data_IF_166305350347
#
_entry.id   IF_166305350347
#
_cell.length_a   1.000
_cell.length_b   1.000
_cell.length_c   1.000
_cell.angle_alpha   90.00
_cell.angle_beta   90.00
_cell.angle_gamma   90.00
#
_symmetry.space_group_name_H-M   'P 1'
#
loop_
_entity.id
_entity.type
_entity.pdbx_description
1 polymer ?
#
# COMPACT_ATOMS: atom_id res chain seq x y z
N UNK A 1 -0.21 17.56 -46.60
CA UNK A 1 -0.96 16.10 -46.09
C UNK A 1 -0.44 16.70 -44.44
N UNK A 2 -1.06 17.53 -44.55
CA UNK A 2 -2.16 18.50 -43.58
C UNK A 2 -3.63 17.79 -44.20
N UNK A 3 -4.12 18.31 -42.84
CA UNK A 3 -5.54 18.44 -42.20
C UNK A 3 -5.93 17.02 -41.66
N UNK A 4 -6.39 16.90 -40.41
CA UNK A 4 -7.28 16.68 -40.26
C UNK A 4 -7.43 16.47 -38.42
N UNK A 5 -8.25 17.33 -37.77
CA UNK A 5 -8.16 17.14 -36.10
C UNK A 5 -7.26 18.67 -35.33
N UNK A 6 -7.52 19.27 -35.48
CA UNK A 6 -7.75 20.99 -34.76
C UNK A 6 -9.04 21.52 -34.98
N UNK A 7 -10.12 21.37 -34.23
CA UNK A 7 -10.99 22.36 -33.98
C UNK A 7 -12.13 21.86 -33.13
N UNK A 8 -12.14 22.61 -31.81
CA UNK A 8 -13.78 22.54 -31.74
C UNK A 8 -13.37 22.75 -30.11
N UNK A 9 -13.01 23.84 -29.34
CA UNK A 9 -12.71 24.33 -28.20
C UNK A 9 -12.03 25.99 -27.91
N UNK A 10 -13.15 26.70 -28.16
CA UNK A 10 -12.78 28.50 -28.14
C UNK A 10 -13.83 29.02 -28.18
N UNK A 11 -14.34 29.82 -26.94
CA UNK A 11 -15.43 30.22 -27.67
C UNK A 11 -15.89 30.95 -26.30
N UNK A 12 -15.71 32.25 -25.30
CA UNK A 12 -15.74 32.46 -24.49
C UNK A 12 -16.95 34.22 -24.72
N UNK A 13 -17.78 33.76 -23.81
CA UNK A 13 -18.57 34.86 -23.03
C UNK A 13 -19.42 35.84 -24.17
N UNK A 14 -20.82 36.48 -23.82
CA UNK A 14 -21.31 37.34 -23.47
C UNK A 14 -23.17 37.43 -23.17
N UNK A 15 -23.15 38.36 -22.12
CA UNK A 15 -24.44 38.96 -21.00
C UNK A 15 -25.22 39.36 -21.68
N UNK A 16 -26.82 39.09 -22.33
CA UNK A 16 -28.04 40.01 -22.18
C UNK A 16 -28.88 39.91 -21.57
N UNK A 17 -29.43 40.62 -20.97
CA UNK A 17 -30.80 40.50 -20.17
C UNK A 17 -32.02 40.66 -20.59
N UNK A 18 -32.94 40.12 -20.06
CA UNK A 18 -34.60 40.33 -20.82
C UNK A 18 -35.38 38.92 -20.19
N UNK A 19 -36.26 39.21 -19.42
CA UNK A 19 -37.75 38.74 -19.39
C UNK A 19 -38.51 37.53 -19.62
N UNK A 20 -38.89 36.77 -18.55
CA UNK A 20 -40.10 36.34 -18.81
C UNK A 20 -40.68 34.91 -19.12
N UNK A 21 -41.29 34.61 -17.97
CA UNK A 21 -42.71 33.34 -18.24
C UNK A 21 -42.05 32.08 -17.31
N UNK A 22 -42.20 31.96 -16.09
CA UNK A 22 -43.00 30.71 -15.62
C UNK A 22 -42.50 29.44 -16.21
N UNK A 23 -42.25 28.66 -14.69
CA UNK A 23 -43.03 27.26 -14.51
C UNK A 23 -42.27 26.41 -13.27
N UNK A 24 -43.32 25.75 -12.20
CA UNK A 24 -42.83 25.51 -11.40
C UNK A 24 -41.93 23.52 -11.36
N UNK A 25 -41.47 23.87 -9.88
CA UNK A 25 -40.60 22.08 -10.32
C UNK A 25 -41.25 21.20 -9.49
N UNK A 26 -41.26 19.80 -10.22
CA UNK A 26 -42.15 18.46 -9.37
C UNK A 26 -41.34 17.87 -8.53
N UNK A 27 -42.07 17.50 -7.21
CA UNK A 27 -41.28 17.13 -5.82
C UNK A 27 -40.97 15.84 -5.31
N UNK A 28 -40.05 16.04 -4.11
CA UNK A 28 -39.49 14.55 -3.86
C UNK A 28 -40.29 13.86 -3.19
N UNK A 29 -40.44 12.46 -3.38
CA UNK A 29 -41.62 11.12 -2.97
C UNK A 29 -40.41 10.95 -1.45
N UNK A 30 -41.22 10.68 -0.83
CA UNK A 30 -40.84 10.36 0.97
C UNK A 30 -41.12 8.33 0.78
N UNK A 31 -40.61 8.04 1.83
CA UNK A 31 -40.57 6.49 2.45
C UNK A 31 -42.18 6.25 2.44
N UNK A 32 -42.34 5.22 2.20
CA UNK A 32 -43.48 4.14 2.85
C UNK A 32 -43.38 3.09 3.94
N UNK A 33 -43.80 3.23 5.21
CA UNK A 33 -44.13 2.50 6.10
C UNK A 33 -45.33 1.16 6.04
N UNK A 34 -45.60 0.44 6.67
CA UNK A 34 -46.73 -0.61 7.05
C UNK A 34 -48.28 -1.14 5.78
N UNK A 35 -47.65 -2.45 5.70
CA UNK A 35 -49.10 -2.95 5.40
C UNK A 35 -48.98 -4.16 6.57
N UNK A 36 -49.92 -4.35 7.01
CA UNK A 36 -50.79 -5.56 8.34
C UNK A 36 -50.76 -6.83 7.91
N UNK A 37 -50.91 -7.88 8.38
CA UNK A 37 -51.47 -9.16 8.36
C UNK A 37 -52.77 -9.32 7.87
N UNK A 38 -53.03 -10.19 7.53
CA UNK A 38 -54.20 -11.18 7.68
C UNK A 38 -54.47 -12.81 6.80
N UNK A 39 -54.14 -13.70 7.27
CA UNK A 39 -54.65 -15.11 7.04
C UNK A 39 -54.20 -16.07 6.75
N UNK A 40 -54.58 -17.00 8.22
CA UNK A 40 -53.69 -18.42 8.18
C UNK A 40 -54.99 -19.52 7.45
N UNK A 41 -54.56 -20.72 7.13
CA UNK A 41 -55.01 -21.95 7.81
C UNK A 41 -53.92 -22.91 7.70
N UNK A 42 -53.86 -23.46 9.24
CA UNK A 42 -53.44 -24.70 9.56
C UNK A 42 -54.02 -26.32 8.55
N UNK A 43 -52.85 -26.87 8.58
CA UNK A 43 -52.75 -28.16 8.91
C UNK A 43 -51.21 -28.84 8.20
N UNK A 44 -50.74 -29.20 9.14
CA UNK A 44 -50.69 -31.02 9.25
C UNK A 44 -49.14 -31.10 10.36
N UNK A 45 -48.95 -32.13 11.37
CA UNK A 45 -47.86 -32.26 11.53
C UNK A 45 -47.11 -33.72 10.83
N UNK A 46 -45.63 -33.57 10.52
CA UNK A 46 -44.93 -34.38 10.70
C UNK A 46 -43.35 -34.55 10.88
N UNK A 47 -42.64 -35.01 11.91
CA UNK A 47 -41.71 -35.80 12.39
C UNK A 47 -40.57 -35.28 11.07
N UNK A 48 -39.49 -33.82 11.23
CA UNK A 48 -38.20 -34.98 11.31
C UNK A 48 -36.97 -33.36 12.50
N UNK A 49 -36.58 -34.32 13.13
CA UNK A 49 -35.11 -33.25 13.92
C UNK A 49 -33.69 -33.68 13.82
N UNK A 50 -33.31 -32.93 13.70
CA UNK A 50 -31.63 -33.24 14.15
C UNK A 50 -31.32 -31.72 14.48
N UNK A 51 -29.55 -31.53 15.38
CA UNK A 51 -30.15 -31.12 16.59
C UNK A 51 -29.80 -29.71 17.17
N UNK A 52 -29.91 -29.20 17.99
CA UNK A 52 -29.43 -27.72 18.52
C UNK A 52 -27.93 -27.36 18.81
N UNK A 53 -27.80 -26.47 18.51
CA UNK A 53 -26.22 -25.48 18.66
C UNK A 53 -26.75 -24.52 20.03
N UNK A 54 -26.42 -24.59 20.84
CA UNK A 54 -26.72 -23.35 22.14
C UNK A 54 -25.62 -22.34 21.15
N UNK A 55 -26.62 -21.32 21.22
CA UNK A 55 -25.68 -19.70 20.97
C UNK A 55 -25.69 -19.28 22.08
N UNK A 56 -23.90 -19.32 22.40
CA UNK A 56 -23.82 -18.88 23.77
C UNK A 56 -23.41 -16.86 23.73
N UNK A 57 -24.42 -16.39 23.76
CA UNK A 57 -23.59 -14.84 23.76
C UNK A 57 -23.08 -14.15 24.49
N UNK A 58 -21.68 -14.02 24.40
CA UNK A 58 -20.60 -13.25 24.74
C UNK A 58 -20.02 -12.15 23.86
N UNK A 59 -21.24 -10.70 24.24
CA UNK A 59 -20.28 -9.60 23.91
C UNK A 59 -19.24 -9.02 24.67
N UNK A 60 -18.52 -8.78 23.86
CA UNK A 60 -17.69 -7.41 24.40
C UNK A 60 -15.92 -8.17 25.12
N UNK A 61 -15.05 -8.67 23.38
CA UNK A 61 -13.49 -8.44 23.70
C UNK A 61 -13.40 -8.12 22.21
N UNK A 62 -12.66 -6.60 22.63
CA UNK A 62 -12.15 -5.82 21.44
C UNK A 62 -10.78 -7.44 20.40
N UNK A 63 -10.98 -6.99 19.11
CA UNK A 63 -9.96 -7.62 18.53
C UNK A 63 -8.70 -7.55 18.51
N UNK A 64 -8.47 -8.51 19.57
CA UNK A 64 -6.80 -8.55 20.26
C UNK A 64 -5.73 -8.94 18.80
N UNK A 65 -4.77 -8.72 17.85
CA UNK A 65 -4.00 -9.32 17.09
C UNK A 65 -3.53 -10.91 17.75
N UNK A 66 -3.80 -11.54 16.76
CA UNK A 66 -3.56 -13.22 17.37
C UNK A 66 -2.39 -13.58 17.67
N UNK A 67 -1.95 -13.64 19.53
CA UNK A 67 -0.88 -14.13 19.88
C UNK A 67 -0.64 -15.82 19.60
N UNK A 68 0.02 -15.93 18.55
CA UNK A 68 0.86 -17.15 18.41
C UNK A 68 1.91 -17.66 18.66
N UNK A 69 2.05 -16.93 19.80
CA UNK A 69 3.03 -18.23 20.76
C UNK A 69 2.46 -18.07 22.31
N UNK A 70 1.58 -19.41 21.89
CA UNK A 70 2.40 -20.54 23.48
C UNK A 70 1.53 -22.30 23.03
N UNK A 71 1.85 -22.84 22.01
CA UNK A 71 2.09 -24.51 22.86
C UNK A 71 3.43 -25.12 23.00
N UNK A 72 3.53 -25.57 24.24
CA UNK A 72 4.86 -26.04 24.72
C UNK A 72 4.84 -27.97 24.13
N UNK A 73 5.65 -28.18 23.36
CA UNK A 73 6.28 -29.80 24.11
C UNK A 73 7.32 -29.79 22.89
N UNK A 74 8.75 -29.62 23.41
CA UNK A 74 9.30 -30.36 22.23
C UNK A 74 10.54 -31.42 22.52
N UNK A 75 10.24 -32.62 22.01
CA UNK A 75 10.98 -33.59 22.68
C UNK A 75 12.50 -33.55 21.10
N UNK A 76 13.65 -33.24 21.35
CA UNK A 76 14.80 -33.42 20.75
C UNK A 76 15.09 -31.99 19.92
N UNK A 77 15.95 -31.39 20.32
CA UNK A 77 16.19 -30.56 19.82
C UNK A 77 17.12 -31.37 18.38
N UNK A 78 16.70 -30.59 17.46
CA UNK A 78 17.79 -30.71 16.38
C UNK A 78 17.81 -29.44 15.97
N UNK A 79 18.83 -28.86 15.71
CA UNK A 79 19.47 -27.32 15.14
C UNK A 79 19.51 -27.32 13.93
N UNK A 80 17.94 -26.91 13.53
CA UNK A 80 17.63 -26.82 11.96
C UNK A 80 17.24 -25.81 12.28
N UNK A 81 17.12 -24.87 10.70
CA UNK A 81 16.52 -23.22 10.32
C UNK A 81 15.12 -23.49 10.23
N UNK A 82 14.66 -22.82 11.51
CA UNK A 82 12.85 -22.79 11.94
C UNK A 82 12.51 -22.45 10.47
N UNK A 83 11.61 -23.29 9.68
CA UNK A 83 11.04 -21.99 8.41
C UNK A 83 9.83 -21.37 9.36
N UNK A 84 10.04 -19.88 8.63
CA UNK A 84 9.69 -18.61 9.44
C UNK A 84 8.23 -18.37 8.40
N UNK A 85 8.15 -19.16 7.12
CA UNK A 85 7.11 -19.33 6.28
C UNK A 85 6.48 -20.51 5.53
N UNK A 86 5.51 -20.80 5.53
CA UNK A 86 5.03 -21.84 4.99
C UNK A 86 4.04 -21.57 4.29
N UNK A 87 3.87 -22.66 3.04
CA UNK A 87 2.46 -21.92 2.24
C UNK A 87 1.38 -22.56 2.66
N UNK A 88 0.04 -22.18 3.18
CA UNK A 88 -1.09 -22.46 3.70
C UNK A 88 -1.59 -23.23 2.91
N UNK A 89 -2.70 -24.54 2.83
CA UNK A 89 -2.84 -25.44 1.81
C UNK A 89 -4.40 -24.82 1.33
N UNK A 90 -5.10 -23.90 1.77
CA UNK A 90 -5.97 -23.17 1.69
C UNK A 90 -5.80 -21.18 1.17
N UNK A 91 -4.69 -21.54 0.74
CA UNK A 91 -4.08 -20.25 1.17
C UNK A 91 -4.44 -19.06 -0.54
N UNK A 92 -4.27 -18.21 -0.48
CA UNK A 92 -4.41 -17.55 -2.16
C UNK A 92 -3.41 -18.31 -2.87
N UNK A 93 -4.05 -18.18 -4.16
CA UNK A 93 -3.35 -18.34 -5.23
C UNK A 93 -2.09 -17.74 -5.46
N UNK A 94 -1.01 -17.85 -6.14
CA UNK A 94 0.53 -17.34 -6.45
C UNK A 94 1.38 -17.32 -7.19
N UNK A 95 1.79 -16.17 -7.94
CA UNK A 95 2.48 -16.46 -9.25
C UNK A 95 3.31 -17.58 -9.30
N UNK A 96 3.03 -18.91 -10.27
CA UNK A 96 3.24 -19.54 -10.34
C UNK A 96 3.15 -21.64 -10.26
N UNK A 97 1.90 -21.20 -9.87
CA UNK A 97 1.28 -22.36 -9.17
C UNK A 97 0.54 -22.27 -11.28
N UNK A 98 -0.09 -23.61 -10.65
CA UNK A 98 -1.17 -23.80 -12.11
C UNK A 98 -2.52 -23.72 -11.48
N UNK A 99 -3.13 -23.00 -12.27
CA UNK A 99 -4.75 -22.85 -12.50
C UNK A 99 -5.61 -24.16 -13.44
N UNK A 100 -6.42 -24.84 -13.14
CA UNK A 100 -6.51 -26.20 -14.51
C UNK A 100 -5.23 -26.24 -15.86
N UNK A 101 -4.42 -26.70 -14.78
CA UNK A 101 -3.08 -27.12 -15.18
C UNK A 101 -2.52 -25.79 -16.10
N UNK A 102 -2.50 -24.17 -16.03
CA UNK A 102 -2.23 -23.60 -16.88
C UNK A 102 -1.31 -22.82 -15.44
N UNK A 103 -0.14 -22.42 -15.77
CA UNK A 103 0.44 -21.53 -14.77
C UNK A 103 0.48 -20.25 -15.04
N UNK A 104 0.42 -19.46 -13.49
CA UNK A 104 -0.11 -18.39 -13.25
C UNK A 104 1.18 -17.39 -13.48
N UNK A 105 1.20 -16.70 -14.20
CA UNK A 105 2.25 -15.45 -14.24
C UNK A 105 1.94 -13.84 -13.52
N UNK A 106 0.29 -14.07 -12.72
CA UNK A 106 0.64 -12.62 -11.90
C UNK A 106 -0.68 -12.38 -11.83
N UNK A 107 -1.00 -11.01 -11.24
CA UNK A 107 -2.31 -10.80 -11.33
C UNK A 107 -2.26 -9.25 -11.89
N UNK A 108 -4.05 -9.12 -12.10
CA UNK A 108 -4.05 -7.32 -12.97
C UNK A 108 -5.28 -6.96 -11.84
N UNK A 109 -5.40 -5.76 -12.45
CA UNK A 109 -7.15 -5.25 -11.46
C UNK A 109 -7.55 -4.17 -12.54
N UNK A 110 -9.00 -4.31 -12.97
CA UNK A 110 -9.63 -3.38 -13.72
C UNK A 110 -10.20 -2.88 -12.60
N UNK A 111 -9.87 -1.63 -12.96
CA UNK A 111 -10.55 -0.19 -11.88
C UNK A 111 -11.90 -0.03 -12.28
N UNK A 112 -13.23 -0.06 -11.50
CA UNK A 112 -14.00 0.63 -12.07
C UNK A 112 -14.69 1.10 -10.75
N UNK A 113 -15.82 1.64 -11.05
CA UNK A 113 -16.52 2.69 -9.62
C UNK A 113 -17.45 1.81 -8.57
N UNK A 114 -16.96 0.77 -8.79
CA UNK A 114 -17.88 -0.44 -7.61
C UNK A 114 -16.35 -1.36 -7.89
N UNK A 115 -15.73 -1.07 -6.84
CA UNK A 115 -14.18 -1.80 -6.92
C UNK A 115 -14.68 -3.16 -6.25
N UNK A 116 -14.39 -4.32 -6.21
CA UNK A 116 -14.73 -5.23 -5.55
C UNK A 116 -13.57 -6.66 -6.06
N UNK A 117 -13.52 -8.04 -5.60
CA UNK A 117 -12.47 -8.70 -6.16
C UNK A 117 -13.13 -9.43 -7.18
N UNK A 118 -14.38 -9.23 -8.15
CA UNK A 118 -14.49 -9.01 -9.19
C UNK A 118 -13.87 -8.60 -10.11
N UNK A 119 -13.01 -7.37 -10.00
CA UNK A 119 -12.44 -6.47 -10.62
C UNK A 119 -10.74 -7.16 -11.03
N UNK A 120 -10.41 -7.77 -9.72
CA UNK A 120 -9.05 -8.64 -10.11
C UNK A 120 -8.96 -9.92 -11.21
N UNK A 121 -7.84 -9.81 -12.05
CA UNK A 121 -7.43 -10.46 -13.01
C UNK A 121 -6.72 -11.41 -13.01
N UNK A 122 -7.31 -12.72 -13.19
CA UNK A 122 -5.73 -13.83 -13.20
C UNK A 122 -5.00 -13.88 -14.69
N UNK A 123 -3.09 -13.33 -14.31
CA UNK A 123 -2.64 -13.40 -15.42
C UNK A 123 -1.97 -14.98 -15.58
N UNK A 124 -2.21 -15.52 -17.03
CA UNK A 124 -1.14 -16.79 -17.34
C UNK A 124 -0.24 -16.61 -18.18
N UNK A 125 0.71 -17.26 -18.38
CA UNK A 125 1.90 -17.48 -19.14
C UNK A 125 1.64 -17.45 -20.45
N UNK A 126 1.76 -16.21 -21.31
CA UNK A 126 1.89 -15.73 -22.09
C UNK A 126 1.11 -14.50 -22.34
N UNK A 127 0.16 -13.78 -21.15
CA UNK A 127 -0.41 -12.76 -20.93
C UNK A 127 0.35 -11.21 -21.10
N UNK A 128 1.67 -11.40 -21.17
CA UNK A 128 2.70 -10.55 -20.98
C UNK A 128 2.56 -9.59 -22.59
N UNK A 129 2.36 -10.45 -23.46
CA UNK A 129 2.50 -9.90 -24.66
C UNK A 129 1.09 -9.06 -25.10
N UNK A 130 -0.20 -8.73 -24.02
CA UNK A 130 -1.33 -8.51 -24.08
C UNK A 130 -0.88 -6.92 -23.96
N UNK A 131 -1.95 -5.93 -24.40
CA UNK A 131 -1.94 -4.67 -24.54
C UNK A 131 -2.75 -4.65 -23.24
N UNK A 132 -3.41 -5.13 -22.77
CA UNK A 132 -4.47 -4.45 -21.24
C UNK A 132 -4.85 -5.89 -20.84
N UNK A 133 -5.02 -5.74 -19.68
CA UNK A 133 -5.65 -7.19 -18.61
C UNK A 133 -6.39 -8.42 -19.25
N UNK A 134 -6.72 -9.16 -19.23
CA UNK A 134 -7.88 -10.13 -20.14
C UNK A 134 -8.80 -9.88 -18.88
N UNK A 135 -10.08 -10.32 -19.72
CA UNK A 135 -11.36 -10.68 -18.88
C UNK A 135 -11.57 -11.62 -18.50
N UNK A 136 -10.43 -12.40 -17.66
CA UNK A 136 -10.41 -13.68 -16.96
C UNK A 136 -10.64 -13.20 -15.07
N UNK A 137 -10.95 -14.04 -14.97
CA UNK A 137 -11.39 -13.72 -13.15
C UNK A 137 -10.68 -14.50 -12.37
N UNK A 138 -10.15 -14.27 -10.95
CA UNK A 138 -9.65 -15.26 -10.34
C UNK A 138 -10.66 -16.60 -10.19
N UNK A 139 -10.12 -17.29 -9.80
CA UNK A 139 -10.58 -18.95 -9.61
C UNK A 139 -11.80 -19.10 -8.73
N UNK A 140 -12.70 -19.75 -9.29
CA UNK A 140 -13.26 -19.93 -8.13
C UNK A 140 -12.60 -21.35 -7.20
N UNK A 141 -14.17 -21.42 -6.00
CA UNK A 141 -13.19 -22.36 -4.89
C UNK A 141 -13.12 -23.18 -5.37
N UNK A 142 -13.94 -23.80 -6.23
CA UNK A 142 -14.40 -25.42 -6.37
C UNK A 142 -13.05 -25.62 -7.77
N UNK A 143 -12.05 -24.36 -7.89
CA UNK A 143 -11.18 -25.05 -9.21
C UNK A 143 -9.72 -25.59 -8.88
N UNK A 144 -9.19 -26.53 -9.35
CA UNK A 144 -8.54 -27.11 -9.20
C UNK A 144 -6.89 -26.39 -9.11
N UNK A 145 -6.24 -26.23 -8.03
CA UNK A 145 -5.12 -25.70 -7.55
C UNK A 145 -4.05 -26.15 -7.67
N UNK A 146 -3.00 -26.54 -8.56
CA UNK A 146 -1.66 -26.73 -8.11
C UNK A 146 -1.23 -25.64 -7.48
N UNK A 147 -0.37 -25.83 -6.18
CA UNK A 147 0.23 -24.73 -5.09
C UNK A 147 2.15 -25.03 -5.56
N UNK A 148 2.43 -25.39 -6.68
CA UNK A 148 3.89 -25.09 -6.81
C UNK A 148 4.62 -23.99 -7.04
N UNK A 149 3.65 -22.36 -7.10
CA UNK A 149 4.41 -21.32 -6.88
C UNK A 149 5.56 -21.00 -5.95
N UNK A 150 6.69 -20.38 -5.79
CA UNK A 150 7.21 -20.30 -4.55
C UNK A 150 6.63 -18.87 -3.92
N UNK A 151 6.94 -19.15 -2.78
CA UNK A 151 6.34 -18.12 -2.05
C UNK A 151 7.26 -16.76 -2.07
N UNK A 152 6.71 -15.19 -1.94
CA UNK A 152 7.33 -14.25 -1.89
C UNK A 152 8.62 -14.09 -1.62
N UNK A 153 8.81 -14.61 -0.17
CA UNK A 153 10.23 -14.82 1.05
C UNK A 153 11.33 -15.53 0.45
N UNK A 154 10.82 -16.72 -0.83
CA UNK A 154 11.78 -17.20 -1.27
C UNK A 154 12.93 -17.00 -1.54
N UNK A 155 12.93 -15.40 -2.38
CA UNK A 155 14.01 -15.43 -2.45
C UNK A 155 15.02 -14.23 -1.46
N UNK A 156 14.52 -14.45 -0.52
CA UNK A 156 15.39 -13.88 0.71
C UNK A 156 16.29 -15.00 2.07
N UNK A 157 16.89 -14.18 1.91
CA UNK A 157 18.09 -15.15 2.76
C UNK A 157 17.42 -15.55 3.77
N UNK A 158 17.76 -16.89 4.40
CA UNK A 158 17.07 -17.00 5.62
C UNK A 158 17.88 -16.11 6.97
N UNK A 159 19.29 -15.70 6.52
CA UNK A 159 20.11 -14.96 8.03
C UNK A 159 19.37 -13.50 7.51
N UNK A 160 18.56 -13.00 6.93
CA UNK A 160 17.94 -11.65 6.10
C UNK A 160 16.50 -11.76 7.10
N UNK A 161 16.21 -13.16 7.55
CA UNK A 161 15.15 -13.53 8.06
C UNK A 161 15.28 -13.38 10.13
N UNK A 162 14.90 -11.94 10.28
CA UNK A 162 15.43 -11.86 12.25
C UNK A 162 14.53 -11.81 12.93
N UNK A 163 14.01 -12.22 14.06
CA UNK A 163 13.56 -11.64 14.72
C UNK A 163 13.28 -10.52 15.10
N UNK A 164 11.85 -9.88 15.48
CA UNK A 164 11.76 -8.57 15.85
C UNK A 164 12.70 -7.97 16.89
N UNK A 165 12.76 -8.87 18.00
CA UNK A 165 13.35 -8.40 19.23
C UNK A 165 14.55 -8.57 19.01
N UNK A 166 15.58 -9.19 18.05
CA UNK A 166 16.94 -9.20 17.89
C UNK A 166 17.36 -7.88 16.86
N UNK A 167 16.00 -7.44 16.32
CA UNK A 167 16.04 -6.01 15.89
C UNK A 167 16.13 -5.03 16.71
N UNK A 168 14.96 -4.96 17.50
CA UNK A 168 15.03 -3.89 18.43
C UNK A 168 14.23 -4.63 19.44
N UNK A 169 14.20 -4.57 20.74
CA UNK A 169 13.31 -5.14 21.50
C UNK A 169 12.34 -5.10 21.88
N UNK A 170 12.16 -3.80 21.73
CA UNK A 170 10.85 -3.27 21.80
C UNK A 170 9.99 -3.18 20.58
N UNK A 171 10.08 -3.55 19.14
CA UNK A 171 9.40 -3.07 18.41
C UNK A 171 8.31 -3.97 17.91
N UNK A 172 8.04 -5.18 18.23
CA UNK A 172 7.10 -5.59 18.15
C UNK A 172 5.25 -4.71 18.97
N UNK A 173 5.98 -4.67 20.10
CA UNK A 173 5.11 -3.63 20.95
C UNK A 173 4.81 -2.32 20.86
N UNK A 174 5.87 -2.05 20.01
CA UNK A 174 6.24 -0.32 19.65
C UNK A 174 4.78 -0.39 18.24
N UNK A 175 4.96 -1.27 17.27
CA UNK A 175 4.31 -1.43 16.48
C UNK A 175 2.96 -1.48 16.80
N UNK A 176 2.36 -2.52 17.43
CA UNK A 176 0.61 -2.37 18.12
C UNK A 176 0.39 -1.53 19.05
N UNK A 177 1.69 -0.65 19.37
CA UNK A 177 0.98 0.20 20.08
C UNK A 177 0.71 1.98 19.13
N UNK A 178 1.97 1.78 18.11
CA UNK A 178 1.64 2.55 16.69
C UNK A 178 0.31 2.66 16.02
N UNK A 179 -0.21 1.44 15.63
CA UNK A 179 -1.46 0.91 15.18
C UNK A 179 -2.45 1.26 16.22
N UNK A 180 -2.19 1.11 17.63
CA UNK A 180 -3.71 1.73 18.41
C UNK A 180 -3.46 2.98 18.56
N UNK A 181 -2.83 4.00 18.40
CA UNK A 181 -2.63 5.46 18.52
C UNK A 181 -3.05 5.85 17.27
N UNK A 182 -3.15 5.59 15.95
CA UNK A 182 -3.77 6.26 14.84
C UNK A 182 -4.97 6.75 14.98
N UNK A 183 -5.79 6.40 16.03
CA UNK A 183 -7.14 6.63 16.25
C UNK A 183 -7.78 5.39 16.42
N UNK A 184 -9.11 5.68 17.12
CA UNK A 184 -9.93 4.10 18.03
C UNK A 184 -10.23 3.48 16.34
N UNK A 185 -11.26 3.97 15.69
CA UNK A 185 -11.81 3.07 14.54
C UNK A 185 -10.30 3.18 13.51
N UNK A 186 -9.28 3.70 13.36
CA UNK A 186 -8.06 3.57 12.51
C UNK A 186 -7.34 2.45 12.76
N UNK A 187 -7.31 2.52 14.11
CA UNK A 187 -6.29 1.19 14.92
C UNK A 187 -7.12 -0.67 15.16
N UNK A 188 -8.35 -0.29 15.42
CA UNK A 188 -9.22 -1.55 14.83
C UNK A 188 -9.92 -1.56 13.66
N UNK A 189 -9.59 -1.00 13.00
CA UNK A 189 -9.57 -1.07 11.25
C UNK A 189 -8.10 -1.68 10.93
N UNK A 190 -7.18 -1.48 11.35
CA UNK A 190 -5.89 -1.69 10.68
C UNK A 190 -5.52 -3.41 11.64
N UNK A 191 -6.16 -3.74 12.72
CA UNK A 191 -5.93 -4.50 13.58
C UNK A 191 -6.69 -6.07 12.61
N UNK A 192 -8.56 -5.48 12.39
CA UNK A 192 -9.28 -6.50 11.87
C UNK A 192 -8.30 -6.88 10.69
N UNK A 193 -7.77 -5.84 9.90
CA UNK A 193 -7.54 -6.33 8.47
C UNK A 193 -6.49 -7.08 8.31
N UNK A 194 -5.48 -7.00 9.35
CA UNK A 194 -4.39 -8.05 9.51
C UNK A 194 -4.63 -9.14 10.07
N UNK A 195 -5.69 -9.13 10.86
CA UNK A 195 -6.15 -10.47 11.11
C UNK A 195 -6.84 -11.46 10.60
N UNK A 196 -7.56 -10.76 9.39
CA UNK A 196 -8.43 -11.11 8.52
C UNK A 196 -7.44 -11.30 6.95
N UNK A 197 -6.29 -11.01 6.18
CA UNK A 197 -5.35 -11.12 5.86
C UNK A 197 -4.86 -12.81 6.72
N UNK A 198 -4.51 -12.42 7.49
CA UNK A 198 -3.61 -13.87 8.01
C UNK A 198 -4.39 -15.48 8.18
N UNK A 199 -6.08 -15.13 8.50
CA UNK A 199 -7.02 -15.96 8.37
C UNK A 199 -6.72 -16.29 7.18
N UNK A 200 -6.75 -15.73 5.78
CA UNK A 200 -7.07 -16.02 4.48
C UNK A 200 -6.00 -16.54 3.77
N UNK A 201 -4.97 -16.26 5.18
CA UNK A 201 -3.22 -16.95 4.42
C UNK A 201 -2.39 -16.34 3.67
N UNK A 202 -3.08 -14.74 3.44
CA UNK A 202 -2.14 -13.63 2.75
C UNK A 202 -0.60 -13.67 3.73
N UNK A 203 0.46 -13.48 3.24
CA UNK A 203 1.06 -12.67 3.87
C UNK A 203 1.43 -11.20 3.53
N UNK A 204 1.44 -10.32 4.72
CA UNK A 204 1.69 -8.67 4.30
C UNK A 204 2.58 -8.91 5.79
N UNK A 205 2.90 -7.28 5.17
CA UNK A 205 4.42 -7.23 5.76
C UNK A 205 4.00 -5.27 6.22
N UNK A 206 4.49 -4.59 7.25
CA UNK A 206 4.33 -3.42 7.04
C UNK A 206 5.89 -2.70 6.97
N UNK A 207 5.95 -1.87 6.43
CA UNK A 207 6.99 -1.50 5.24
C UNK A 207 7.18 0.41 5.62
N UNK A 208 8.25 0.71 4.69
CA UNK A 208 9.23 1.97 4.81
C UNK A 208 9.10 2.71 6.47
N UNK A 209 8.16 4.07 6.25
CA UNK A 209 8.76 5.01 7.74
C UNK A 209 8.31 4.36 8.80
N UNK A 210 7.21 3.65 8.68
CA UNK A 210 7.00 3.26 10.23
C UNK A 210 7.98 2.19 10.79
N UNK A 211 8.18 1.20 9.90
CA UNK A 211 9.54 0.14 10.34
C UNK A 211 11.00 0.82 10.84
N UNK A 212 11.33 1.60 9.82
CA UNK A 212 12.44 2.18 9.89
C UNK A 212 12.54 2.92 11.12
N UNK A 213 11.72 3.81 11.46
CA UNK A 213 11.50 5.41 12.41
C UNK A 213 11.85 4.77 13.79
N UNK A 214 10.53 3.21 13.86
CA UNK A 214 10.46 2.65 15.16
C UNK A 214 11.61 1.88 15.47
N UNK A 215 12.25 1.13 14.49
CA UNK A 215 13.95 1.24 14.57
C UNK A 215 14.91 1.92 15.45
N UNK A 216 15.08 2.93 14.21
CA UNK A 216 16.31 3.90 14.59
C UNK A 216 15.99 5.23 15.78
N UNK A 217 14.58 5.28 15.65
CA UNK A 217 14.12 6.41 16.81
C UNK A 217 13.61 5.87 18.34
N UNK A 218 13.09 4.52 17.62
CA UNK A 218 12.71 4.16 19.08
C UNK A 218 11.16 4.08 19.10
N UNK A 219 10.44 3.79 20.10
CA UNK A 219 9.63 3.63 20.71
C UNK A 219 8.35 5.24 20.34
N UNK A 220 9.34 6.17 21.02
CA UNK A 220 8.59 7.50 20.64
C UNK A 220 8.31 7.86 19.21
N UNK A 221 8.85 7.08 18.25
CA UNK A 221 9.06 7.24 16.85
C UNK A 221 7.16 7.34 16.30
N UNK A 222 7.25 8.81 16.14
CA UNK A 222 5.38 9.33 15.83
C UNK A 222 5.16 8.52 14.23
N UNK A 223 4.16 7.32 14.80
CA UNK A 223 4.16 6.31 13.16
C UNK A 223 2.39 7.64 12.74
N UNK A 224 2.34 7.86 11.77
CA UNK A 224 0.98 8.77 11.15
C UNK A 224 0.69 8.01 10.05
N UNK A 225 0.91 6.91 9.60
CA UNK A 225 0.51 6.05 8.46
C UNK A 225 0.99 4.70 8.44
N UNK A 226 0.41 3.56 7.35
CA UNK A 226 1.15 1.88 7.61
C UNK A 226 1.32 1.98 6.45
N UNK A 227 2.28 2.41 5.75
CA UNK A 227 2.86 1.73 4.46
C UNK A 227 2.75 0.32 4.54
N UNK A 228 2.19 -0.47 3.95
CA UNK A 228 2.13 -1.81 3.77
C UNK A 228 2.16 -2.70 2.25
N UNK A 229 2.74 -3.30 2.41
CA UNK A 229 2.57 -4.43 1.01
C UNK A 229 2.45 -5.98 1.42
N UNK A 230 1.89 -6.81 0.38
CA UNK A 230 1.96 -8.43 0.79
C UNK A 230 0.92 -8.54 -0.53
N UNK A 231 0.71 -10.48 -0.85
CA UNK A 231 0.07 -10.97 -1.40
C UNK A 231 -1.49 -10.78 -1.64
N UNK A 232 -2.24 -10.05 -0.92
CA UNK A 232 -3.88 -9.65 -1.39
C UNK A 232 -3.60 -8.93 -2.52
N UNK A 233 -4.59 -8.97 -3.32
CA UNK A 233 -5.23 -7.89 -4.72
C UNK A 233 -5.66 -6.85 -4.28
N UNK A 234 -6.29 -6.19 -5.10
CA UNK A 234 -6.48 -4.69 -4.65
C UNK A 234 -8.19 -4.92 -4.29
N UNK A 235 -8.90 -6.02 -5.36
CA UNK A 235 -10.47 -6.11 -5.45
C UNK A 235 -10.43 -6.89 -4.32
N UNK A 236 -9.44 -8.30 -3.85
CA UNK A 236 -10.19 -8.87 -2.61
C UNK A 236 -10.06 -8.03 -0.99
N UNK A 237 -9.05 -7.05 -1.15
CA UNK A 237 -9.10 -6.06 -0.01
C UNK A 237 -10.46 -5.15 -0.03
N UNK A 238 -11.07 -5.18 -1.16
CA UNK A 238 -12.28 -4.49 -0.68
C UNK A 238 -13.48 -5.68 0.15
N UNK A 239 -13.40 -6.97 -0.85
CA UNK A 239 -14.18 -7.82 -0.11
C UNK A 239 -13.60 -8.05 1.72
N UNK A 240 -12.46 -8.39 1.45
CA UNK A 240 -12.50 -8.61 2.69
C UNK A 240 -12.17 -7.26 4.16
N UNK A 241 -12.61 -5.91 3.35
CA UNK A 241 -12.55 -5.08 3.76
C UNK A 241 -14.50 -4.82 4.92
N UNK A 242 -15.45 -5.05 3.64
CA UNK A 242 -16.97 -5.16 3.95
C UNK A 242 -16.49 -6.02 5.13
N UNK A 243 -16.35 -7.52 5.04
CA UNK A 243 -15.99 -8.79 5.86
C UNK A 243 -15.53 -8.50 7.30
N UNK A 244 -14.32 -7.51 7.14
CA UNK A 244 -13.83 -7.02 8.65
C UNK A 244 -14.76 -6.09 9.31
N UNK A 245 -15.04 -5.15 8.75
CA UNK A 245 -16.31 -3.97 9.41
C UNK A 245 -17.46 -4.49 9.33
N UNK A 246 -18.20 -5.28 8.84
CA UNK A 246 -19.54 -6.20 8.64
C UNK A 246 -19.75 -7.03 10.41
N UNK A 247 -18.78 -7.63 10.67
CA UNK A 247 -18.63 -9.01 11.05
C UNK A 247 -18.25 -8.52 12.64
N UNK A 248 -16.76 -8.12 13.25
CA UNK A 248 -16.22 -8.25 13.96
C UNK A 248 -15.46 -6.78 14.49
N UNK A 249 -15.65 -5.59 14.46
CA UNK A 249 -15.18 -4.77 14.76
C UNK A 249 -16.13 -3.19 14.78
N UNK A 250 -17.24 -3.73 14.94
CA UNK A 250 -18.43 -2.50 15.18
C UNK A 250 -17.91 -0.90 14.12
N UNK A 251 -17.85 -0.94 13.23
CA UNK A 251 -17.61 -0.06 12.58
C UNK A 251 -18.05 0.08 11.39
N UNK A 252 -18.92 1.78 11.71
CA UNK A 252 -20.28 1.80 10.67
C UNK A 252 -19.36 1.79 9.00
N UNK A 253 -19.62 1.00 8.02
CA UNK A 253 -19.68 1.16 6.87
C UNK A 253 -19.46 2.58 6.32
N UNK A 254 -19.44 3.78 6.72
CA UNK A 254 -19.49 5.04 6.23
C UNK A 254 -18.50 5.78 7.41
N UNK A 255 -17.73 5.57 7.47
CA UNK A 255 -16.37 6.08 8.22
C UNK A 255 -15.22 6.19 7.18
N UNK A 256 -15.11 4.61 6.63
CA UNK A 256 -13.98 4.97 5.79
C UNK A 256 -14.12 4.76 3.96
N UNK A 257 -13.53 5.82 3.40
CA UNK A 257 -13.15 6.23 1.34
C UNK A 257 -12.11 4.94 1.44
N UNK A 258 -12.27 3.87 0.57
CA UNK A 258 -11.52 2.98 -0.21
C UNK A 258 -10.96 3.65 -1.00
N UNK A 259 -9.43 3.80 -2.02
CA UNK A 259 -9.35 3.90 -3.12
C UNK A 259 -8.12 3.01 -3.76
N UNK A 260 -8.33 2.71 -5.20
CA UNK A 260 -7.46 2.07 -5.55
C UNK A 260 -6.62 3.31 -6.66
N UNK A 261 -5.61 3.41 -6.60
CA UNK A 261 -4.45 3.77 -7.91
C UNK A 261 -4.40 3.47 -9.18
N UNK A 262 -3.60 4.26 -10.01
CA UNK A 262 -3.59 3.61 -11.55
C UNK A 262 -2.02 2.44 -11.25
N UNK A 263 -1.25 2.47 -9.72
CA UNK A 263 -0.24 1.41 -9.93
C UNK A 263 -0.70 0.32 -8.53
N UNK A 264 -2.06 0.49 -8.57
CA UNK A 264 -2.60 -0.93 -7.35
C UNK A 264 -2.51 -0.51 -5.98
N UNK A 265 -1.90 0.82 -5.72
CA UNK A 265 -1.96 0.92 -4.20
C UNK A 265 -3.08 1.38 -3.68
N UNK A 266 -3.64 0.53 -2.60
CA UNK A 266 -4.95 0.34 -2.26
C UNK A 266 -4.72 1.55 -0.97
N UNK A 267 -5.37 2.38 -0.79
CA UNK A 267 -5.37 3.71 0.39
C UNK A 267 -6.64 3.93 1.29
N UNK A 268 -6.44 3.40 2.29
CA UNK A 268 -7.89 3.90 3.17
C UNK A 268 -7.73 5.66 4.37
N UNK A 269 -8.81 6.14 4.14
CA UNK A 269 -8.93 7.42 4.18
C UNK A 269 -10.42 7.70 5.25
N UNK A 270 -10.35 8.30 6.15
CA UNK A 270 -11.84 8.64 6.74
C UNK A 270 -12.43 9.48 5.72
N UNK A 271 -13.62 9.12 5.59
CA UNK A 271 -14.58 9.91 4.80
C UNK A 271 -14.83 11.48 5.40
N UNK A 272 -14.53 11.96 6.74
CA UNK A 272 -14.35 13.17 6.97
C UNK A 272 -13.60 13.75 6.39
N UNK A 273 -12.58 13.53 5.63
CA UNK A 273 -10.86 13.88 4.90
C UNK A 273 -9.74 13.42 5.52
N UNK A 274 -8.96 14.09 5.37
CA UNK A 274 -7.59 13.68 5.81
C UNK A 274 -6.88 13.09 4.57
N UNK A 275 -5.16 13.02 5.36
CA UNK A 275 -4.62 12.01 4.34
C UNK A 275 -5.13 10.47 4.94
N UNK A 276 -4.52 9.87 3.79
CA UNK A 276 -4.52 8.02 4.30
C UNK A 276 -3.66 7.71 5.56
N UNK A 277 -4.33 6.58 5.97
CA UNK A 277 -3.66 5.90 6.90
C UNK A 277 -3.18 5.07 7.32
N UNK A 278 -3.52 3.92 5.75
CA UNK A 278 -2.82 3.08 5.12
C UNK A 278 -2.58 3.03 3.68
N UNK A 279 -1.55 2.41 3.08
CA UNK A 279 -1.54 2.45 1.98
C UNK A 279 -1.03 0.93 1.67
N UNK A 280 -2.03 0.12 0.97
CA UNK A 280 -1.22 -1.17 0.85
C UNK A 280 -0.90 -1.38 -0.70
N UNK A 281 0.35 -1.46 -1.31
CA UNK A 281 0.76 -1.68 -2.28
C UNK A 281 0.54 -3.20 -2.73
N UNK A 282 -0.24 -3.52 -3.30
CA UNK A 282 0.26 -5.22 -3.77
C UNK A 282 1.41 -5.66 -4.78
N UNK A 283 2.10 -6.63 -4.22
CA UNK A 283 3.44 -6.89 -4.40
C UNK A 283 3.61 -6.47 -5.90
N UNK A 284 4.86 -5.66 -6.72
CA UNK A 284 4.64 -5.24 -7.93
C UNK A 284 5.25 -5.92 -8.96
N UNK A 285 4.79 -6.28 -10.27
CA UNK A 285 5.16 -7.56 -11.07
C UNK A 285 6.00 -6.63 -12.45
N UNK A 286 6.96 -6.95 -12.88
CA UNK A 286 7.27 -6.22 -14.49
C UNK A 286 7.17 -7.16 -15.04
N UNK A 287 7.24 -6.57 -16.48
CA UNK A 287 7.15 -7.69 -17.85
C UNK A 287 5.65 -7.45 -18.07
N UNK A 288 4.77 -7.03 -18.09
CA UNK A 288 3.68 -6.44 -18.48
C UNK A 288 3.85 -5.13 -19.34
N UNK A 289 2.31 -5.20 -20.14
CA UNK A 289 2.09 -3.89 -20.53
C UNK A 289 1.59 -2.72 -20.16
N UNK A 290 0.98 -3.43 -19.07
CA UNK A 290 0.15 -2.91 -18.11
C UNK A 290 -0.02 -2.90 -16.32
N UNK A 291 0.49 -2.34 -15.62
CA UNK A 291 0.60 -2.81 -14.17
C UNK A 291 0.18 -4.09 -13.34
N UNK A 292 0.90 -4.71 -13.46
CA UNK A 292 0.44 -6.05 -12.91
C UNK A 292 0.98 -6.02 -11.20
N UNK A 293 0.23 -7.71 -10.65
CA UNK A 293 1.04 -7.68 -9.22
C UNK A 293 0.99 -9.66 -9.08
N UNK A 294 1.76 -9.62 -7.67
CA UNK A 294 1.74 -11.09 -7.86
C UNK A 294 4.17 -11.36 -7.72
N UNK A 295 4.60 -9.90 -7.56
CA UNK A 295 5.91 -10.21 -7.84
C UNK A 295 6.23 -10.80 -6.49
N UNK A 296 7.54 -10.92 -6.06
CA UNK A 296 8.82 -11.39 -4.70
C UNK A 296 8.85 -9.74 -4.22
N UNK A 297 9.93 -10.27 -2.98
CA UNK A 297 10.36 -9.48 -2.14
C UNK A 297 11.43 -8.54 -2.70
N UNK A 298 12.08 -9.52 -3.93
CA UNK A 298 13.24 -8.37 -4.87
C UNK A 298 12.49 -7.69 -5.23
N UNK A 299 11.67 -8.09 -6.56
CA UNK A 299 10.68 -7.10 -7.05
C UNK A 299 10.06 -5.86 -6.71
N UNK A 300 9.50 -6.14 -5.13
CA UNK A 300 9.23 -4.75 -4.34
C UNK A 300 10.47 -4.04 -4.10
N UNK A 301 11.37 -4.27 -3.54
CA UNK A 301 12.92 -3.67 -3.51
C UNK A 301 13.15 -2.77 -4.43
N UNK A 302 12.90 -3.56 -5.69
CA UNK A 302 13.69 -2.76 -7.08
C UNK A 302 12.50 -1.09 -7.46
N UNK A 303 11.49 -1.59 -7.11
CA UNK A 303 10.62 -0.10 -6.68
C UNK A 303 10.57 0.43 -5.79
N UNK A 304 11.30 0.18 -4.58
CA UNK A 304 11.53 1.62 -3.78
C UNK A 304 12.68 2.56 -4.00
N UNK A 305 12.28 3.52 -2.69
CA UNK A 305 13.36 4.71 -3.20
C UNK A 305 14.66 4.46 -2.65
N UNK A 306 14.60 4.03 -1.40
CA UNK A 306 16.08 3.50 -0.65
C UNK A 306 16.03 2.39 0.48
N UNK A 307 17.10 1.81 0.44
CA UNK A 307 17.07 0.50 1.19
C UNK A 307 16.91 0.81 2.79
N UNK A 308 16.97 1.86 3.56
CA UNK A 308 16.65 1.76 4.95
C UNK A 308 14.63 2.13 4.68
N UNK A 309 14.48 1.97 3.86
CA UNK A 309 12.55 1.99 3.39
C UNK A 309 12.37 0.43 2.69
N UNK A 310 13.38 -0.34 2.79
CA UNK A 310 13.24 -1.85 2.38
C UNK A 310 13.08 -2.78 3.54
N UNK A 311 13.07 -2.48 4.89
CA UNK A 311 12.92 -3.18 6.11
C UNK A 311 11.29 -3.80 5.88
N UNK A 312 11.07 -5.32 5.86
CA UNK A 312 9.54 -5.55 5.72
C UNK A 312 8.77 -6.16 7.30
N UNK A 313 8.43 -5.71 7.98
CA UNK A 313 7.99 -6.41 9.72
C UNK A 313 6.78 -7.28 9.23
N UNK A 314 7.11 -8.22 9.86
CA UNK A 314 5.57 -9.12 9.26
C UNK A 314 5.15 -9.16 11.17
N UNK A 315 3.70 -8.28 11.20
CA UNK A 315 3.27 -8.68 12.59
C UNK A 315 2.86 -9.54 13.32
N UNK A 316 2.74 -10.98 11.88
CA UNK A 316 1.81 -12.30 12.28
C UNK A 316 2.89 -12.80 13.15
N UNK A 317 4.18 -12.96 12.36
CA UNK A 317 5.34 -13.37 12.82
C UNK A 317 6.53 -13.20 13.74
N UNK A 318 5.94 -11.78 14.28
CA UNK A 318 7.19 -11.11 14.77
C UNK A 318 8.48 -11.30 14.62
N UNK A 319 8.80 -11.07 13.02
CA UNK A 319 10.30 -11.08 12.05
C UNK A 319 10.13 -9.67 11.51
N UNK A 320 11.28 -9.27 10.89
CA UNK A 320 11.79 -8.77 10.25
C UNK A 320 12.77 -8.84 9.36
N UNK A 321 12.44 -8.81 7.69
CA UNK A 321 12.76 -9.23 6.62
C UNK A 321 13.56 -7.98 5.78
N UNK A 322 15.40 -8.17 5.83
CA UNK A 322 15.99 -7.43 4.96
C UNK A 322 16.14 -7.74 3.94
N UNK A 323 15.37 -7.92 2.78
CA UNK A 323 15.39 -8.69 1.54
C UNK A 323 16.91 -7.53 0.21
N UNK A 324 16.96 -6.44 0.87
CA UNK A 324 18.51 -5.80 0.52
C UNK A 324 19.38 -6.29 0.77
N UNK A 325 19.54 -7.38 2.50
CA UNK A 325 20.63 -7.40 3.03
C UNK A 325 21.62 -6.34 3.83
N UNK A 326 21.39 -4.89 3.36
CA UNK A 326 22.06 -3.98 3.86
C UNK A 326 21.18 -3.32 4.39
N UNK A 327 19.77 -3.13 4.42
CA UNK A 327 18.62 -2.32 4.83
C UNK A 327 19.26 -1.62 6.50
N UNK A 328 19.33 -3.11 7.19
CA UNK A 328 19.53 -2.45 8.72
C UNK A 328 21.07 -1.83 9.04
N UNK A 329 21.88 -2.49 8.26
CA UNK A 329 23.64 -2.21 8.55
C UNK A 329 23.12 -0.40 7.94
N UNK A 330 22.96 -0.41 6.55
CA UNK A 330 22.97 1.10 6.57
C UNK A 330 22.24 1.76 7.31
N UNK A 331 21.16 1.06 8.07
CA UNK A 331 20.26 2.63 9.21
C UNK A 331 21.05 1.97 10.15
N UNK A 332 21.79 1.52 10.92
CA UNK A 332 22.40 1.33 12.19
C UNK A 332 24.44 2.06 12.04
N UNK A 333 24.77 2.49 10.64
CA UNK A 333 26.11 2.81 10.24
C UNK A 333 26.30 3.98 11.36
N UNK A 334 27.64 4.23 11.44
CA UNK A 334 27.82 5.76 12.08
C UNK A 334 27.77 6.78 11.14
N UNK A 335 28.06 6.76 10.12
CA UNK A 335 27.81 7.23 8.69
C UNK A 335 26.17 6.24 7.79
N UNK A 336 25.48 6.83 8.07
CA UNK A 336 24.13 6.38 7.53
C UNK A 336 23.83 6.81 6.12
N UNK A 337 24.17 5.53 5.24
CA UNK A 337 24.00 5.28 3.77
C UNK A 337 22.76 6.11 3.43
N UNK A 338 23.00 6.62 2.12
CA UNK A 338 21.77 7.15 1.66
C UNK A 338 22.33 5.87 0.29
N UNK A 339 21.16 5.00 -0.07
CA UNK A 339 21.55 4.23 -1.34
C UNK A 339 20.11 4.03 -1.67
N UNK A 340 20.08 3.80 -3.24
CA UNK A 340 18.87 3.56 -3.96
C UNK A 340 18.66 2.41 -4.42
N UNK A 341 18.06 1.00 -4.06
CA UNK A 341 17.91 0.20 -4.89
C UNK A 341 16.78 0.12 -6.18
N UNK A 342 16.53 1.45 -6.54
CA UNK A 342 15.46 1.49 -7.69
C UNK A 342 15.89 1.23 -9.01
N UNK A 343 14.74 0.31 -9.58
CA UNK A 343 15.44 0.46 -10.56
C UNK A 343 14.24 0.86 -11.82
N UNK A 344 13.47 1.47 -11.40
CA UNK A 344 12.51 2.11 -12.15
C UNK A 344 13.02 3.00 -13.47
N UNK A 345 12.32 2.74 -14.66
CA UNK A 345 12.69 3.58 -15.81
C UNK A 345 11.72 5.13 -15.69
N UNK A 346 10.55 4.90 -15.02
CA UNK A 346 9.76 6.44 -14.96
C UNK A 346 10.29 7.26 -14.61
N UNK A 347 10.33 8.33 -15.73
CA UNK A 347 11.26 9.32 -14.91
C UNK A 347 10.90 10.12 -13.58
N UNK A 348 9.25 10.22 -13.51
CA UNK A 348 9.05 10.53 -12.59
C UNK A 348 9.02 10.25 -10.99
N UNK A 349 9.28 8.70 -11.01
CA UNK A 349 9.85 7.50 -9.72
C UNK A 349 11.15 8.41 -9.59
N UNK A 350 12.08 8.23 -10.69
CA UNK A 350 13.66 8.60 -10.62
C UNK A 350 13.64 9.79 -9.76
N UNK A 351 13.18 10.99 -10.41
CA UNK A 351 12.69 11.99 -9.77
C UNK A 351 12.17 12.12 -8.36
N UNK A 352 11.25 11.50 -7.93
CA UNK A 352 10.85 11.13 -6.38
C UNK A 352 11.84 10.68 -5.35
N UNK A 353 12.90 9.70 -6.36
CA UNK A 353 13.87 9.24 -5.02
C UNK A 353 14.99 10.43 -5.18
N UNK A 354 15.13 10.96 -6.12
CA UNK A 354 16.14 12.28 -5.46
C UNK A 354 15.55 13.02 -4.99
N UNK A 355 14.25 13.53 -4.69
CA UNK A 355 13.60 14.62 -3.73
C UNK A 355 13.63 13.51 -1.91
N UNK A 356 13.44 12.45 -1.98
CA UNK A 356 13.37 11.50 -0.92
C UNK A 356 15.10 11.52 -0.48
N UNK A 357 15.65 11.00 -0.94
CA UNK A 357 17.34 11.19 -0.50
C UNK A 357 17.05 12.82 0.12
N UNK A 358 16.87 13.90 -0.74
CA UNK A 358 17.25 15.28 -0.30
C UNK A 358 16.46 15.29 1.05
N UNK A 359 15.02 15.07 0.93
CA UNK A 359 14.08 15.14 2.37
C UNK A 359 15.33 14.09 3.64
N UNK A 360 15.44 13.20 3.64
CA UNK A 360 16.43 12.16 4.60
C UNK A 360 18.04 12.99 4.67
N UNK A 361 18.54 13.75 3.50
CA UNK A 361 19.76 14.58 3.93
C UNK A 361 19.41 15.60 5.38
N UNK A 362 18.24 16.41 4.84
CA UNK A 362 17.51 17.43 5.46
C UNK A 362 17.57 16.83 6.76
N UNK A 363 16.36 15.81 6.92
CA UNK A 363 16.44 14.86 8.33
C UNK A 363 17.26 14.85 9.10
N UNK A 364 18.68 14.47 8.54
CA UNK A 364 19.56 13.77 9.43
C UNK A 364 20.79 14.29 9.33
N UNK A 365 20.88 15.22 8.53
CA UNK A 365 22.47 15.46 8.25
C UNK A 365 22.77 16.49 9.47
N UNK A 366 21.76 16.78 10.40
CA UNK A 366 22.22 18.08 11.35
C UNK A 366 22.34 17.02 12.70
N UNK A 367 22.00 16.14 12.66
CA UNK A 367 21.92 15.22 13.70
C UNK A 367 22.50 14.17 13.80
N UNK A 368 23.33 13.68 12.34
CA UNK A 368 24.59 12.54 12.62
C UNK A 368 25.25 12.72 10.85
N UNK A 369 25.98 12.08 10.56
CA UNK A 369 26.52 11.64 9.50
C UNK A 369 25.98 11.11 8.74
N UNK A 370 26.30 11.39 7.07
CA UNK A 370 25.53 10.93 6.15
C UNK A 370 26.79 10.56 5.15
N UNK A 371 26.40 9.04 4.78
CA UNK A 371 27.57 8.95 3.48
C UNK A 371 26.28 8.82 1.90
N UNK A 372 26.67 9.61 1.32
CA UNK A 372 25.51 9.98 0.21
C UNK A 372 26.49 9.36 -1.17
N UNK A 373 27.74 8.68 -1.18
CA UNK A 373 28.49 7.91 -2.03
C UNK A 373 27.54 7.33 -3.02
N UNK A 374 26.86 6.46 -2.89
CA UNK A 374 25.90 5.19 -3.25
C UNK A 374 24.79 5.98 -3.85
N UNK A 375 23.99 7.02 -3.19
CA UNK A 375 23.19 7.40 -3.75
C UNK A 375 23.73 8.63 -5.05
N UNK A 376 24.88 9.03 -5.13
CA UNK A 376 25.26 10.06 -6.38
C UNK A 376 25.72 9.37 -7.43
N UNK A 377 26.55 7.79 -6.79
CA UNK A 377 26.69 6.86 -8.13
C UNK A 377 25.27 6.33 -8.59
N UNK A 378 24.27 6.13 -7.95
CA UNK A 378 23.18 5.95 -8.35
C UNK A 378 22.45 7.25 -9.26
N UNK A 379 22.78 8.21 -8.71
CA UNK A 379 21.94 9.65 -9.73
C UNK A 379 22.67 9.75 -10.84
N UNK A 380 24.39 9.54 -10.88
CA UNK A 380 25.04 9.83 -12.08
C UNK A 380 24.58 8.62 -13.09
N UNK A 381 23.58 7.64 -12.72
CA UNK A 381 23.25 6.96 -13.89
C UNK A 381 22.02 7.40 -14.84
N UNK A 382 21.57 8.46 -14.31
CA UNK A 382 19.96 9.31 -14.74
C UNK A 382 20.51 9.75 -15.87
N UNK A 383 19.54 9.47 -17.03
CA UNK A 383 19.48 9.94 -18.43
C UNK A 383 19.57 11.38 -18.58
N UNK A 384 20.41 12.32 -19.15
CA UNK A 384 20.31 13.42 -19.05
C UNK A 384 18.89 14.88 -18.90
N UNK A 385 18.16 13.87 -20.04
CA UNK A 385 16.98 14.49 -20.08
C UNK A 385 15.95 13.69 -19.53
N UNK A 386 16.07 13.22 -18.26
CA UNK A 386 15.03 12.77 -17.32
C UNK A 386 13.96 13.66 -17.21
N UNK A 387 14.08 14.91 -17.78
CA UNK A 387 13.28 16.05 -16.86
C UNK A 387 12.32 16.54 -17.61
N UNK A 388 12.91 16.32 -19.11
CA UNK A 388 11.98 16.62 -20.31
C UNK A 388 10.57 15.49 -20.60
N UNK A 389 11.10 14.59 -19.83
CA UNK A 389 9.81 12.98 -20.27
C UNK A 389 8.67 13.22 -18.69
N UNK A 390 8.88 14.48 -18.18
CA UNK A 390 8.13 14.76 -16.74
C UNK A 390 6.70 15.23 -17.44
N UNK A 391 5.39 14.24 -16.95
CA UNK A 391 4.21 15.29 -17.68
C UNK A 391 3.99 16.23 -16.15
N UNK A 392 2.96 17.35 -16.96
CA UNK A 392 2.55 18.20 -16.18
C UNK A 392 1.63 17.78 -14.15
N UNK A 393 1.23 16.95 -14.52
CA UNK A 393 0.12 16.06 -13.17
C UNK A 393 1.56 15.60 -12.83
N UNK A 394 3.37 15.02 -13.67
CA UNK A 394 4.02 14.83 -12.70
C UNK A 394 5.16 15.99 -11.91
N UNK A 395 5.18 17.04 -12.53
CA UNK A 395 5.87 17.61 -12.27
C UNK A 395 4.72 19.14 -11.23
N UNK A 396 2.94 18.83 -10.83
CA UNK A 396 2.21 19.08 -9.91
C UNK A 396 2.47 18.19 -8.98
N UNK A 397 2.88 16.60 -8.78
CA UNK A 397 3.16 16.08 -8.13
C UNK A 397 4.72 16.22 -7.06
N UNK A 398 5.39 16.44 -8.22
CA UNK A 398 6.99 16.70 -7.74
C UNK A 398 6.97 17.89 -6.58
N UNK A 399 5.83 19.08 -7.04
CA UNK A 399 5.66 20.06 -6.15
C UNK A 399 5.55 19.87 -4.83
N UNK A 400 4.73 18.66 -5.14
CA UNK A 400 3.69 18.65 -3.18
C UNK A 400 5.21 17.65 -2.61
N UNK A 401 5.56 16.69 -3.25
CA UNK A 401 7.03 16.40 -2.79
C UNK A 401 8.07 17.24 -2.20
N UNK A 402 8.48 18.19 -2.84
CA UNK A 402 9.54 18.87 -2.09
C UNK A 402 8.80 20.41 -1.45
N UNK A 403 7.47 21.03 -1.80
CA UNK A 403 7.09 21.40 0.13
C UNK A 403 6.70 20.54 1.36
N UNK A 404 6.66 18.93 0.89
CA UNK A 404 6.95 18.58 1.52
C UNK A 404 8.35 18.46 2.37
N UNK A 405 9.22 18.54 1.61
CA UNK A 405 10.57 19.26 2.36
C UNK A 405 10.92 20.28 3.02
N UNK A 406 10.38 21.34 2.47
CA UNK A 406 10.45 22.56 3.09
C UNK A 406 9.71 22.40 4.28
N UNK A 407 8.86 21.95 4.59
CA UNK A 407 8.06 22.09 5.50
C UNK A 407 9.04 21.31 6.94
N UNK A 408 10.07 21.02 6.56
CA UNK A 408 10.97 20.23 7.59
C UNK A 408 12.10 21.36 8.30
N UNK A 409 12.28 21.98 7.11
CA UNK A 409 13.69 22.86 7.14
C UNK A 409 13.30 24.54 6.28
N UNK A 410 13.90 25.90 6.87
CA UNK A 410 14.46 26.44 6.24
C UNK A 410 14.42 26.51 4.80
N UNK A 411 14.59 26.91 3.85
CA UNK A 411 14.37 26.59 2.37
C UNK A 411 16.00 27.08 1.92
N UNK A 412 17.07 27.96 2.77
CA UNK A 412 18.39 27.95 2.59
C UNK A 412 19.39 26.63 2.66
N UNK A 413 18.76 25.91 3.99
CA UNK A 413 19.17 24.76 4.87
C UNK A 413 18.48 23.44 3.56
N UNK A 414 17.53 23.46 2.86
CA UNK A 414 17.11 22.66 1.75
C UNK A 414 17.89 22.66 0.41
N UNK A 415 18.49 24.15 0.07
CA UNK A 415 19.43 24.33 -1.01
C UNK A 415 20.57 23.97 -0.17
N UNK A 416 21.08 24.06 1.01
CA UNK A 416 22.41 23.31 0.98
C UNK A 416 22.55 22.13 1.05
N UNK A 417 21.63 21.62 1.21
CA UNK A 417 21.43 20.06 1.54
C UNK A 417 21.09 19.44 -0.06
N UNK A 418 20.90 20.05 -0.75
CA UNK A 418 21.01 19.42 -2.19
C UNK A 418 21.78 19.88 -2.84
N UNK A 419 22.69 20.68 -3.14
CA UNK A 419 23.80 21.07 -3.27
C UNK A 419 25.24 20.29 -2.34
N UNK A 420 24.91 19.96 -1.03
CA UNK A 420 25.61 18.84 -0.54
C UNK A 420 25.65 17.37 -1.16
N UNK A 421 24.31 17.04 -1.35
CA UNK A 421 23.72 15.89 -2.35
C UNK A 421 24.55 15.72 -3.67
N UNK A 422 24.01 16.50 -4.45
CA UNK A 422 24.28 16.62 -5.90
C UNK A 422 23.89 17.78 -6.83
N UNK A 423 24.39 17.67 -8.14
CA UNK A 423 23.86 18.64 -9.05
C UNK A 423 22.44 18.43 -9.26
N UNK A 424 22.23 16.94 -9.31
CA UNK A 424 21.14 16.67 -9.99
C UNK A 424 19.86 17.34 -8.89
N UNK A 425 19.96 17.00 -7.55
CA UNK A 425 18.71 17.65 -7.23
C UNK A 425 19.01 18.63 -6.83
N UNK A 426 19.59 19.71 -7.25
CA UNK A 426 19.69 21.29 -7.16
C UNK A 426 18.89 21.47 -8.75
N UNK A 427 19.20 20.81 -9.51
CA UNK A 427 18.79 20.98 -10.62
C UNK A 427 17.47 20.78 -11.02
N UNK A 428 16.96 19.61 -10.39
CA UNK A 428 15.66 19.23 -10.11
C UNK A 428 14.46 20.33 -9.30
N UNK A 429 15.56 20.83 -7.63
CA UNK A 429 14.78 21.64 -7.67
C UNK A 429 14.51 23.00 -8.22
N UNK A 430 15.23 23.65 -8.76
CA UNK A 430 15.15 24.94 -9.94
C UNK A 430 14.26 24.53 -10.80
N UNK A 431 13.99 23.30 -11.55
CA UNK A 431 13.08 23.09 -12.87
C UNK A 431 11.48 23.34 -11.70
N UNK A 432 11.63 22.55 -10.57
CA UNK A 432 10.08 22.40 -9.71
C UNK A 432 9.62 23.54 -9.59
N UNK A 433 10.30 24.54 -9.15
CA UNK A 433 10.22 25.98 -8.53
C UNK A 433 9.75 26.50 -9.83
N UNK A 434 10.44 26.99 -11.11
CA UNK A 434 10.46 27.48 -12.48
C UNK A 434 8.89 27.02 -12.98
N UNK A 435 8.55 25.80 -12.80
CA UNK A 435 7.01 25.18 -13.48
C UNK A 435 6.35 25.22 -12.10
N UNK A 436 6.68 24.94 -11.16
CA UNK A 436 5.35 25.05 -10.51
C UNK A 436 4.71 26.53 -9.96
N UNK A 437 5.43 27.50 -10.02
CA UNK A 437 6.00 28.91 -9.50
C UNK A 437 5.46 29.32 -7.99
N UNK A 438 6.15 28.30 -7.47
CA UNK A 438 6.66 27.41 -5.90
C UNK A 438 7.53 28.36 -5.08
N UNK A 439 8.06 29.28 -4.96
CA UNK A 439 8.87 30.17 -4.58
C UNK A 439 9.43 29.71 -3.10
N UNK A 440 10.61 29.56 -2.76
CA UNK A 440 11.75 29.10 -1.78
C UNK A 440 10.81 29.66 -0.48
N UNK A 441 10.04 28.73 0.37
CA UNK A 441 9.43 28.98 1.79
C UNK A 441 8.42 29.67 1.88
N UNK A 442 8.28 29.69 3.15
CA UNK A 442 6.54 29.72 3.78
C UNK A 442 6.38 31.05 3.29
N UNK A 443 5.37 31.79 3.48
CA UNK A 443 4.89 33.23 2.90
C UNK A 443 5.14 33.84 4.56
N UNK A 444 5.28 34.32 4.58
CA UNK A 444 5.98 35.28 6.22
C UNK A 444 4.51 36.10 6.00
N UNK A 445 3.55 35.28 6.51
CA UNK A 445 2.40 36.06 6.91
C UNK A 445 1.51 34.92 7.63
N UNK A 446 1.88 34.67 8.69
CA UNK A 446 0.27 34.19 9.69
C UNK A 446 0.54 34.36 11.10
#
# INVERSE_FOLDING_TARGET
MEQQLSQLFSGDLHTVHGDGADHSPPPRLRHIRDVRLMGCPTVGRDQLRPPSCTVDTHAGRGAVLPDVARSGRVPGVRKGRRMVYERPVGGPVLRGDRVAGERVAGFAFIRSPAASGRNDRLLLDGDESFSAPPERPLPAADTEIERCGPLPTAVVAGESILRATEVAEHLPESIRAAIRSMGVEEGRFATALIAKLAAEGHLFWLVGGTVRDLIADGPQAKVKDLDCTGTARPGELYDYVDDALDVRAGISDHVFKLHVSHRYVWSVRNRTGGRAFIEYKSMPLQGFRFPASGGDLHEDVRTRDLTVNCLYYDPVRDVVLDPTERGLADLRAEERALVSPNESVEPLERAKVILRALKFTVRWRGEMKLDADAIRKWSATLPGDLLDHITDEGWRELGHVLNAVYRQAPAEYVQECATWLDGHAVGLIDAIEERTGRVRGPSAAQ
#
